data_IF_545834073170
#
_entry.id   IF_545834073170
#
_cell.length_a   1.000
_cell.length_b   1.000
_cell.length_c   1.000
_cell.angle_alpha   90.00
_cell.angle_beta   90.00
_cell.angle_gamma   90.00
#
_symmetry.space_group_name_H-M   'P 1'
#
loop_
_entity.id
_entity.type
_entity.pdbx_description
1 polymer ?
#
# COMPACT_ATOMS: atom_id res chain seq x y z
N UNK A 1 23.80 23.03 -10.48
CA UNK A 1 24.52 21.81 -10.01
C UNK A 1 24.75 21.88 -8.89
N UNK A 2 24.07 21.78 -7.36
CA UNK A 2 23.94 21.90 -6.05
C UNK A 2 22.68 21.87 -5.00
N UNK A 3 22.79 20.15 -5.33
CA UNK A 3 22.11 19.63 -3.89
C UNK A 3 21.94 17.42 -4.36
N UNK A 4 23.15 17.25 -4.30
CA UNK A 4 23.58 16.09 -3.93
C UNK A 4 24.09 15.38 -2.41
N UNK A 5 23.18 16.18 -1.36
CA UNK A 5 23.47 16.54 -0.07
C UNK A 5 22.30 15.83 0.17
N UNK A 6 22.79 14.69 0.90
CA UNK A 6 22.05 13.73 2.47
C UNK A 6 20.77 12.86 1.61
N UNK A 7 21.54 11.92 0.94
CA UNK A 7 20.91 10.70 0.71
C UNK A 7 21.25 9.72 2.40
N UNK A 8 20.96 10.37 3.16
CA UNK A 8 21.10 10.04 5.08
C UNK A 8 19.53 9.42 4.84
N UNK A 9 19.30 8.26 5.31
CA UNK A 9 18.22 7.79 5.93
C UNK A 9 17.29 8.73 6.86
N UNK A 10 16.14 9.44 6.12
CA UNK A 10 15.22 10.32 6.28
C UNK A 10 14.54 9.41 7.76
N UNK A 11 14.95 10.56 8.84
CA UNK A 11 14.88 9.71 10.37
C UNK A 11 13.22 9.34 10.35
N UNK A 12 12.65 8.64 11.25
CA UNK A 12 11.69 7.97 10.95
C UNK A 12 10.74 9.07 11.48
N UNK A 13 10.88 10.14 12.53
CA UNK A 13 10.33 10.98 13.16
C UNK A 13 9.66 11.90 11.83
N UNK A 14 11.08 12.21 11.18
CA UNK A 14 10.49 13.34 9.89
C UNK A 14 10.04 12.66 8.86
N UNK A 15 10.05 11.78 8.52
CA UNK A 15 9.13 10.77 8.05
C UNK A 15 7.05 10.59 8.70
N UNK A 16 7.23 10.48 9.43
CA UNK A 16 6.45 10.91 10.39
C UNK A 16 5.12 12.11 10.38
N UNK A 17 6.25 13.39 9.99
CA UNK A 17 5.55 13.89 10.15
C UNK A 17 5.63 15.13 8.91
N UNK A 18 6.46 14.78 7.90
CA UNK A 18 6.15 14.71 6.74
C UNK A 18 4.58 14.13 5.70
N UNK A 19 4.26 13.16 6.31
CA UNK A 19 3.03 12.28 6.44
C UNK A 19 2.04 12.99 7.00
N UNK A 20 1.85 13.76 8.27
CA UNK A 20 1.26 14.76 8.79
C UNK A 20 0.89 16.35 7.98
N UNK A 21 1.99 16.53 7.63
CA UNK A 21 1.83 17.54 6.49
C UNK A 21 1.13 17.41 5.25
N UNK A 22 1.53 16.49 4.30
CA UNK A 22 0.72 15.96 3.43
C UNK A 22 -0.84 15.48 3.68
N UNK A 23 -0.94 14.95 4.92
CA UNK A 23 -2.66 14.51 5.22
C UNK A 23 -3.24 16.19 5.26
N UNK A 24 -2.86 17.26 5.52
CA UNK A 24 -3.40 18.73 6.13
C UNK A 24 -3.93 18.23 7.67
N UNK A 25 -4.45 20.35 7.87
CA UNK A 25 -4.47 20.01 9.45
C UNK A 25 -6.05 19.52 9.91
N UNK A 26 -6.97 18.99 9.35
CA UNK A 26 -8.44 18.36 9.48
C UNK A 26 -7.97 16.57 9.85
N UNK A 27 -7.21 16.31 8.79
CA UNK A 27 -7.21 14.95 8.86
C UNK A 27 -5.92 14.83 10.11
N UNK A 28 -5.12 15.23 9.65
CA UNK A 28 -3.83 15.23 11.06
C UNK A 28 -4.44 14.79 11.96
N UNK A 29 -5.46 16.29 13.09
CA UNK A 29 -6.20 16.52 13.93
C UNK A 29 -6.66 15.26 14.38
N UNK A 30 -7.11 14.59 13.78
CA UNK A 30 -7.86 12.86 14.13
C UNK A 30 -6.74 11.69 14.38
N UNK A 31 -5.72 12.52 14.16
CA UNK A 31 -4.09 11.50 14.35
C UNK A 31 -3.90 12.08 15.51
N UNK A 32 -3.54 13.05 15.73
CA UNK A 32 -3.23 13.93 16.99
C UNK A 32 -4.14 13.30 18.40
N UNK A 33 -5.24 12.62 18.22
CA UNK A 33 -6.24 12.26 19.36
C UNK A 33 -6.08 11.09 19.54
N UNK A 34 -5.00 10.39 18.79
CA UNK A 34 -5.08 8.95 19.24
C UNK A 34 -3.08 8.87 19.90
N UNK A 35 -2.31 10.01 20.00
CA UNK A 35 -0.85 10.30 20.21
C UNK A 35 -0.87 10.19 21.87
N UNK A 36 -0.19 10.09 22.53
CA UNK A 36 0.73 10.71 23.69
C UNK A 36 0.88 11.87 23.38
N UNK A 37 0.68 12.37 25.02
CA UNK A 37 1.74 13.78 25.71
C UNK A 37 3.14 14.02 24.78
N UNK A 38 3.54 13.13 24.97
CA UNK A 38 5.06 13.16 24.68
C UNK A 38 5.65 13.17 22.91
N UNK A 39 4.61 11.81 22.35
CA UNK A 39 4.60 12.25 21.05
C UNK A 39 4.06 12.48 20.18
N UNK A 40 3.01 13.95 20.84
CA UNK A 40 2.30 15.18 20.04
C UNK A 40 3.54 16.12 20.48
N UNK A 41 4.24 16.28 21.64
CA UNK A 41 5.62 17.22 21.22
C UNK A 41 6.39 16.97 20.12
N UNK A 42 7.19 15.97 20.47
CA UNK A 42 8.46 15.26 19.38
C UNK A 42 7.49 15.55 17.52
N UNK A 43 6.49 15.09 17.62
CA UNK A 43 5.72 14.84 16.32
C UNK A 43 5.60 16.43 16.24
N UNK A 44 5.21 17.38 16.64
CA UNK A 44 4.65 18.93 16.45
C UNK A 44 6.10 19.94 16.19
N UNK A 45 7.32 19.36 17.10
CA UNK A 45 8.61 19.83 16.95
C UNK A 45 9.09 19.88 15.84
N UNK A 46 9.28 18.40 15.07
CA UNK A 46 9.40 18.10 13.40
C UNK A 46 8.77 18.89 12.61
N UNK A 47 7.28 18.78 13.16
CA UNK A 47 6.66 19.68 11.82
C UNK A 47 7.12 21.00 11.57
N UNK A 48 7.20 21.50 12.83
CA UNK A 48 7.93 22.87 12.40
C UNK A 48 8.98 22.97 12.35
N UNK A 49 10.10 22.13 12.84
CA UNK A 49 12.00 22.17 11.69
C UNK A 49 11.25 21.63 10.10
N UNK A 50 10.57 21.02 9.65
CA UNK A 50 10.29 20.87 8.52
C UNK A 50 9.91 21.95 7.34
N UNK A 51 11.05 22.93 6.96
CA UNK A 51 10.61 24.12 5.96
C UNK A 51 11.52 24.14 4.75
N UNK A 52 11.99 22.86 4.81
CA UNK A 52 12.47 22.48 3.37
C UNK A 52 12.67 21.06 2.34
N UNK A 53 11.42 20.66 2.96
CA UNK A 53 11.03 19.02 2.10
C UNK A 53 10.89 19.81 0.77
N UNK A 54 11.71 19.13 -0.60
CA UNK A 54 11.34 18.82 -1.83
C UNK A 54 9.88 18.41 -2.10
N UNK A 55 8.91 19.06 -2.78
CA UNK A 55 8.07 18.09 -3.49
C UNK A 55 8.15 16.39 -3.81
N UNK A 56 9.60 16.49 -4.33
CA UNK A 56 9.66 15.10 -4.70
C UNK A 56 10.26 14.17 -3.47
N UNK A 57 11.26 14.57 -2.40
CA UNK A 57 11.35 13.78 -1.37
C UNK A 57 9.51 13.45 -0.69
N UNK A 58 9.10 14.61 -0.38
CA UNK A 58 7.55 14.40 0.13
C UNK A 58 6.62 13.21 -0.43
N UNK A 59 6.69 13.35 -1.82
CA UNK A 59 6.39 12.37 -2.54
C UNK A 59 6.75 10.97 -2.33
N UNK A 60 8.25 10.96 -2.31
CA UNK A 60 8.90 9.17 -1.89
C UNK A 60 8.12 9.13 -0.71
N UNK A 61 8.54 9.71 0.35
CA UNK A 61 7.74 9.10 1.83
C UNK A 61 6.37 9.22 1.77
N UNK A 62 5.31 9.96 0.98
CA UNK A 62 3.93 9.39 0.64
C UNK A 62 3.74 7.83 0.57
N UNK A 63 4.31 7.87 -0.60
CA UNK A 63 4.53 6.64 -1.73
C UNK A 63 4.89 5.06 -1.02
N UNK A 64 5.90 5.63 0.01
CA UNK A 64 6.70 4.56 0.96
C UNK A 64 5.14 4.27 1.91
N UNK A 65 5.11 5.45 2.65
CA UNK A 65 3.51 5.16 3.74
C UNK A 65 2.89 4.48 3.35
N UNK A 66 2.03 4.53 1.44
CA UNK A 66 1.05 4.16 1.12
C UNK A 66 1.32 2.38 1.18
N UNK A 67 2.84 2.18 0.60
CA UNK A 67 3.24 0.73 0.31
C UNK A 67 2.99 0.17 1.72
N UNK A 68 3.83 0.62 3.00
CA UNK A 68 2.96 -0.15 4.04
C UNK A 68 2.31 -0.48 4.53
N UNK A 69 1.00 0.86 4.23
CA UNK A 69 -0.42 0.62 4.51
C UNK A 69 -0.73 -0.83 3.68
N UNK A 70 -0.57 -0.45 2.87
CA UNK A 70 -1.17 -1.31 1.08
C UNK A 70 -0.86 -2.99 1.79
N UNK A 71 0.39 -3.39 2.14
CA UNK A 71 1.32 -4.53 2.48
C UNK A 71 0.40 -5.02 3.52
N UNK A 72 0.11 -3.92 4.45
CA UNK A 72 -0.30 -4.12 6.01
C UNK A 72 -1.48 -5.01 5.74
N UNK A 73 -2.13 -4.08 5.01
CA UNK A 73 -3.37 -4.50 4.43
C UNK A 73 -4.23 -5.61 3.81
N UNK A 74 -2.97 -5.46 2.82
CA UNK A 74 -3.01 -6.92 2.07
C UNK A 74 -2.96 -8.11 2.63
N UNK A 75 -1.67 -8.06 4.00
CA UNK A 75 -1.52 -9.18 4.76
C UNK A 75 -2.52 -9.66 5.96
N UNK A 76 -3.61 -8.69 6.06
CA UNK A 76 -4.71 -9.02 7.12
C UNK A 76 -5.77 -8.97 6.55
N UNK A 77 -6.17 -8.64 5.06
CA UNK A 77 -7.43 -9.04 4.83
C UNK A 77 -7.59 -10.01 3.08
N UNK A 78 -6.36 -10.16 2.84
CA UNK A 78 -5.94 -11.13 2.01
C UNK A 78 -5.86 -10.26 0.33
N UNK A 79 -4.81 -10.48 -0.42
CA UNK A 79 -4.88 -9.91 -1.39
C UNK A 79 -5.69 -9.57 -2.79
N UNK A 80 -6.82 -10.60 -2.35
CA UNK A 80 -8.12 -10.63 -3.36
C UNK A 80 -8.90 -9.53 -2.63
N UNK A 81 -9.50 -9.59 -1.81
CA UNK A 81 -10.35 -8.71 -0.83
C UNK A 81 -9.54 -7.49 -1.08
N UNK A 82 -8.49 -7.15 -1.06
CA UNK A 82 -8.16 -5.97 -0.95
C UNK A 82 -8.47 -5.35 -2.77
N UNK A 83 -7.55 -6.30 -3.80
CA UNK A 83 -7.99 -6.26 -5.25
C UNK A 83 -9.69 -5.67 -5.62
N UNK A 84 -10.40 -6.04 -4.70
CA UNK A 84 -12.07 -5.83 -4.70
C UNK A 84 -12.34 -4.87 -4.51
N UNK A 85 -11.81 -4.33 -2.76
CA UNK A 85 -11.97 -2.92 -2.40
C UNK A 85 -11.44 -1.82 -3.23
N UNK A 86 -10.00 -2.20 -3.98
CA UNK A 86 -9.79 -0.90 -4.94
C UNK A 86 -10.95 -0.80 -6.59
N UNK A 87 -11.35 -1.88 -6.72
CA UNK A 87 -12.04 -1.51 -7.70
C UNK A 87 -13.53 -1.31 -7.83
N UNK A 88 -14.06 -1.78 -6.26
CA UNK A 88 -15.18 -1.03 -5.85
C UNK A 88 -15.06 0.56 -5.66
N UNK A 89 -14.06 0.46 -4.94
CA UNK A 89 -13.98 2.08 -5.17
C UNK A 89 -13.63 3.20 -6.16
N UNK A 90 -12.99 2.36 -7.08
CA UNK A 90 -13.06 3.10 -8.52
C UNK A 90 -13.92 3.05 -9.31
N UNK A 91 -14.75 1.71 -9.83
CA UNK A 91 -15.69 1.45 -10.64
C UNK A 91 -17.22 1.18 -9.57
N UNK A 92 -17.34 1.54 -8.47
CA UNK A 92 -18.63 0.93 -7.73
C UNK A 92 -18.96 -0.82 -8.27
N UNK A 93 -19.74 -0.82 -6.60
CA UNK A 93 -19.55 -2.29 -6.80
C UNK A 93 -19.95 -3.74 -7.92
N UNK A 94 -21.19 -3.11 -8.74
CA UNK A 94 -21.02 -3.52 -9.78
C UNK A 94 -20.01 -4.27 -11.18
N UNK A 95 -19.46 -3.08 -11.10
CA UNK A 95 -17.98 -3.26 -11.85
C UNK A 95 -17.21 -4.30 -11.32
N UNK A 96 -17.35 -3.88 -10.46
CA UNK A 96 -15.89 -4.26 -9.51
C UNK A 96 -16.58 -5.91 -9.12
N UNK A 97 -17.14 -6.29 -9.58
CA UNK A 97 -17.89 -7.81 -9.32
C UNK A 97 -17.65 -8.20 -10.56
N UNK A 98 -17.80 -7.78 -11.34
CA UNK A 98 -17.39 -8.12 -12.92
C UNK A 98 -15.99 -8.74 -13.22
N UNK A 99 -15.23 -7.44 -13.23
CA UNK A 99 -13.99 -8.15 -13.31
C UNK A 99 -13.43 -8.79 -12.14
N UNK A 100 -13.58 -8.80 -10.73
CA UNK A 100 -13.49 -10.12 -9.83
C UNK A 100 -13.48 -11.17 -10.42
N UNK A 101 -14.83 -11.69 -11.31
CA UNK A 101 -15.26 -12.89 -12.02
C UNK A 101 -14.39 -13.09 -12.83
N UNK A 102 -13.99 -12.29 -14.02
CA UNK A 102 -13.15 -12.30 -14.88
C UNK A 102 -11.42 -12.83 -14.47
N UNK A 103 -11.45 -12.47 -13.34
CA UNK A 103 -9.80 -12.83 -12.92
C UNK A 103 -9.69 -13.99 -12.23
N UNK A 104 -11.22 -14.57 -11.40
CA UNK A 104 -10.94 -15.29 -10.66
C UNK A 104 -11.18 -16.90 -11.87
N UNK A 105 -11.95 -16.35 -13.19
CA UNK A 105 -11.91 -17.36 -14.18
C UNK A 105 -10.11 -17.28 -14.55
N UNK A 106 -9.76 -16.51 -14.84
CA UNK A 106 -8.11 -16.40 -15.81
C UNK A 106 -7.63 -17.26 -14.74
N UNK A 107 -7.68 -17.24 -13.40
CA UNK A 107 -6.90 -17.97 -12.76
C UNK A 107 -7.42 -19.95 -12.61
N UNK A 108 -8.40 -19.81 -12.38
CA UNK A 108 -8.46 -21.10 -12.83
C UNK A 108 -8.35 -21.72 -14.09
N UNK A 109 -7.93 -20.88 -14.80
CA UNK A 109 -7.62 -21.89 -16.52
C UNK A 109 -6.31 -21.90 -16.13
N UNK A 110 -5.47 -21.34 -15.53
CA UNK A 110 -3.90 -21.45 -15.46
C UNK A 110 -3.84 -22.62 -14.69
N UNK A 111 -4.78 -23.13 -13.64
CA UNK A 111 -4.30 -24.05 -12.65
C UNK A 111 -4.62 -25.16 -13.58
N UNK A 112 -5.46 -25.60 -14.32
CA UNK A 112 -5.39 -26.71 -15.24
C UNK A 112 -4.60 -26.35 -16.59
N UNK A 113 -3.54 -25.80 -16.60
CA UNK A 113 -3.18 -25.45 -17.83
C UNK A 113 -2.15 -26.56 -17.74
N UNK A 114 -1.75 -27.05 -16.38
CA UNK A 114 -0.76 -27.85 -16.24
C UNK A 114 -1.28 -29.27 -16.60
N UNK A 115 -2.43 -29.56 -16.63
CA UNK A 115 -3.36 -30.81 -16.84
C UNK A 115 -3.20 -30.68 -18.13
N UNK A 116 -3.20 -29.55 -19.30
CA UNK A 116 -3.50 -29.47 -20.46
C UNK A 116 -2.09 -29.53 -21.20
N UNK A 117 -0.97 -29.20 -20.41
CA UNK A 117 0.39 -29.87 -20.98
C UNK A 117 1.27 -31.20 -20.47
N UNK A 118 0.04 -31.73 -19.49
CA UNK A 118 0.44 -32.86 -18.95
C UNK A 118 0.42 -34.26 -19.17
N UNK A 119 1.81 -34.99 -20.15
CA UNK A 119 2.07 -35.90 -21.35
C UNK A 119 1.11 -36.87 -20.11
N UNK A 120 0.08 -38.03 -20.95
CA UNK A 120 -0.77 -39.10 -20.61
C UNK A 120 -0.37 -39.73 -19.56
N UNK A 121 0.72 -40.21 -19.46
CA UNK A 121 1.58 -40.67 -18.79
C UNK A 121 1.23 -40.55 -16.94
N UNK A 122 1.55 -39.14 -17.32
CA UNK A 122 1.28 -38.52 -15.77
C UNK A 122 -0.14 -38.02 -15.37
N UNK A 123 -0.66 -37.94 -16.38
CA UNK A 123 -2.04 -38.09 -15.90
C UNK A 123 -3.02 -38.95 -14.91
N UNK A 124 -2.25 -40.32 -15.33
CA UNK A 124 -2.59 -42.37 -15.47
C UNK A 124 -2.39 -41.96 -13.73
N UNK A 125 -0.73 -41.42 -13.70
CA UNK A 125 0.02 -41.54 -12.33
C UNK A 125 -0.72 -41.08 -11.64
N UNK A 126 -1.83 -40.02 -11.52
CA UNK A 126 -2.58 -38.94 -10.37
C UNK A 126 -3.63 -39.66 -10.43
N UNK A 127 -4.48 -40.50 -10.73
CA UNK A 127 -5.47 -41.05 -10.64
C UNK A 127 -5.55 -42.72 -9.64
N UNK A 128 -4.30 -43.04 -9.72
CA UNK A 128 -4.02 -44.54 -9.04
C UNK A 128 -3.84 -43.58 -7.38
#
# INVERSE_FOLDING_TARGET
MARAANRGAVAPITKAAAVIVALGSAQASEVYKHLTEDEIERLTLEVARLNSLSPEDLQEIVDDFYGLCTTQKVISEGGVIYAKNVLEKAFGAQLANNYMDRVSKAMQTRSFEFVRKANYKNLMIMLQ
#
